data_IF_634957382620
#
_entry.id   IF_634957382620
#
_cell.length_a   1.000
_cell.length_b   1.000
_cell.length_c   1.000
_cell.angle_alpha   90.00
_cell.angle_beta   90.00
_cell.angle_gamma   90.00
#
_symmetry.space_group_name_H-M   'P 1'
#
loop_
_entity.id
_entity.type
_entity.pdbx_description
1 polymer ?
#
# COMPACT_ATOMS: atom_id res chain seq x y z
N UNK A 1 17.24 -14.52 6.40
CA UNK A 1 16.63 -15.47 5.98
C UNK A 1 16.68 -16.30 4.80
N UNK A 2 15.99 -17.68 4.23
CA UNK A 2 16.61 -18.28 3.12
C UNK A 2 16.35 -16.99 1.68
N UNK A 3 17.29 -17.31 0.76
CA UNK A 3 17.25 -16.73 -0.50
C UNK A 3 15.67 -16.91 -1.41
N UNK A 4 14.88 -18.22 -1.01
CA UNK A 4 14.03 -18.81 -1.69
C UNK A 4 12.63 -17.83 -1.13
N UNK A 5 12.88 -17.34 0.59
CA UNK A 5 11.62 -16.75 1.06
C UNK A 5 11.85 -15.08 0.61
N UNK A 6 13.05 -14.52 0.37
CA UNK A 6 13.33 -13.34 0.08
C UNK A 6 12.41 -12.88 -1.18
N UNK A 7 12.97 -13.80 -2.34
CA UNK A 7 12.17 -14.08 -3.79
C UNK A 7 10.07 -14.14 -3.51
N UNK A 8 9.97 -15.02 -3.01
CA UNK A 8 8.45 -14.64 -2.49
C UNK A 8 7.72 -13.59 -1.43
N UNK A 9 8.63 -12.85 -1.03
CA UNK A 9 8.21 -11.74 0.01
C UNK A 9 8.37 -10.58 -1.60
N UNK A 10 9.19 -10.54 -2.19
CA UNK A 10 9.29 -9.57 -3.45
C UNK A 10 8.54 -9.87 -4.16
N UNK A 11 8.06 -11.02 -4.63
CA UNK A 11 6.91 -11.16 -5.75
C UNK A 11 5.63 -10.87 -5.14
N UNK A 12 5.57 -10.94 -3.83
CA UNK A 12 4.05 -10.47 -3.31
C UNK A 12 4.04 -9.11 -3.08
N UNK A 13 5.23 -8.50 -2.60
CA UNK A 13 4.86 -7.10 -2.73
C UNK A 13 4.52 -6.43 -4.02
N UNK A 14 5.45 -7.10 -5.10
CA UNK A 14 5.42 -6.56 -6.37
C UNK A 14 3.83 -6.20 -7.02
N UNK A 15 3.69 -7.68 -6.76
CA UNK A 15 2.25 -7.94 -7.22
C UNK A 15 1.34 -6.85 -6.13
N UNK A 16 1.60 -6.72 -5.12
CA UNK A 16 0.57 -5.70 -4.44
C UNK A 16 0.57 -4.49 -4.77
N UNK A 17 1.75 -3.60 -5.24
CA UNK A 17 2.23 -2.81 -5.29
C UNK A 17 1.18 -2.34 -7.21
N UNK A 18 1.42 -3.64 -7.83
CA UNK A 18 0.82 -3.27 -8.85
C UNK A 18 -0.24 -3.57 -8.76
N UNK A 19 -1.42 -4.09 -7.73
CA UNK A 19 -2.89 -4.15 -8.15
C UNK A 19 -3.50 -2.80 -7.20
N UNK A 20 -2.33 -2.20 -6.23
CA UNK A 20 -2.81 -1.38 -5.52
C UNK A 20 -2.62 0.32 -6.87
N UNK A 21 -2.01 0.49 -8.07
CA UNK A 21 -1.88 1.29 -8.72
C UNK A 21 -2.49 1.13 -9.64
N UNK A 22 -3.40 -0.09 -10.27
CA UNK A 22 -4.56 -0.38 -11.06
C UNK A 22 -5.97 0.39 -10.52
N UNK A 23 -5.89 -0.10 -8.97
CA UNK A 23 -7.11 0.67 -8.54
C UNK A 23 -6.75 2.24 -8.26
N UNK A 24 -6.01 2.55 -7.99
CA UNK A 24 -5.44 4.21 -8.30
C UNK A 24 -6.16 4.58 -9.41
N UNK A 25 -5.51 4.11 -10.66
CA UNK A 25 -5.89 4.07 -11.73
C UNK A 25 -7.67 4.39 -12.41
N UNK A 26 -8.35 3.06 -11.80
CA UNK A 26 -9.49 3.19 -11.79
C UNK A 26 -10.37 4.30 -11.27
N UNK A 27 -10.17 4.40 -10.12
CA UNK A 27 -10.73 5.49 -9.23
C UNK A 27 -10.42 7.07 -10.00
N UNK A 28 -9.31 7.28 -10.47
CA UNK A 28 -9.10 8.47 -11.57
C UNK A 28 -10.08 8.58 -12.41
N UNK A 29 -9.94 7.75 -13.17
CA UNK A 29 -11.20 7.52 -14.21
C UNK A 29 -12.54 7.52 -13.65
N UNK A 30 -12.98 7.43 -12.65
CA UNK A 30 -14.15 7.03 -12.01
C UNK A 30 -14.49 8.70 -11.50
N UNK A 31 -13.98 9.13 -11.12
CA UNK A 31 -13.54 10.44 -10.45
C UNK A 31 -13.95 11.56 -11.66
N UNK A 32 -12.74 11.28 -12.48
CA UNK A 32 -13.51 12.35 -13.70
C UNK A 32 -14.67 12.04 -14.54
N UNK A 33 -14.91 11.08 -15.15
CA UNK A 33 -16.32 10.91 -15.37
C UNK A 33 -17.58 11.53 -14.45
N UNK A 34 -17.42 11.22 -13.51
CA UNK A 34 -18.54 11.83 -12.54
C UNK A 34 -18.86 13.05 -12.45
N UNK A 35 -17.92 14.03 -13.45
CA UNK A 35 -17.85 15.46 -13.51
C UNK A 35 -19.58 16.10 -14.33
N UNK A 36 -21.00 15.07 -14.25
CA UNK A 36 -21.59 16.10 -15.73
C UNK A 36 -22.99 16.46 -14.98
N UNK A 37 -23.30 16.01 -14.30
CA UNK A 37 -25.12 15.95 -14.01
C UNK A 37 -25.28 16.26 -12.55
N UNK A 38 -25.30 17.32 -12.26
CA UNK A 38 -26.05 17.26 -10.61
C UNK A 38 -27.24 17.84 -10.62
N UNK A 39 -28.61 17.26 -10.06
CA UNK A 39 -29.65 17.30 -9.93
C UNK A 39 -30.03 18.41 -8.58
N UNK A 40 -29.32 18.49 -7.88
CA UNK A 40 -29.87 19.46 -6.52
C UNK A 40 -28.51 19.73 -5.94
N UNK A 41 -28.28 20.87 -4.78
CA UNK A 41 -27.32 20.86 -4.31
C UNK A 41 -27.05 19.52 -2.95
N UNK A 42 -27.94 18.96 -2.35
CA UNK A 42 -27.64 17.93 -1.50
C UNK A 42 -26.94 16.31 -2.43
N UNK A 43 -27.05 16.53 -3.23
CA UNK A 43 -26.52 15.51 -4.01
C UNK A 43 -25.43 16.12 -4.57
N UNK A 44 -24.76 17.25 -4.53
CA UNK A 44 -23.45 17.51 -4.88
C UNK A 44 -22.85 17.54 -3.51
N UNK A 45 -23.56 17.93 -2.36
CA UNK A 45 -22.46 17.44 -0.90
C UNK A 45 -22.19 16.48 -0.24
N UNK A 46 -23.02 14.82 -0.97
CA UNK A 46 -23.03 13.98 -0.70
C UNK A 46 -21.59 13.70 -1.80
N UNK A 47 -22.05 13.85 -2.78
CA UNK A 47 -20.22 13.36 -3.70
C UNK A 47 -19.25 13.81 -3.24
N UNK A 48 -19.04 15.00 -2.85
CA UNK A 48 -18.37 16.30 -2.53
C UNK A 48 -17.23 15.24 -1.49
N UNK A 49 -18.53 15.13 -0.05
CA UNK A 49 -17.94 13.84 0.74
C UNK A 49 -17.22 12.20 0.56
N UNK A 50 -18.06 12.22 -0.39
CA UNK A 50 -17.73 10.68 -0.91
C UNK A 50 -16.27 10.84 -1.67
N UNK A 51 -16.51 11.76 -2.55
CA UNK A 51 -15.22 12.01 -3.34
C UNK A 51 -13.61 12.22 -2.02
N UNK A 52 -13.48 12.69 -1.31
CA UNK A 52 -12.81 13.64 -0.07
C UNK A 52 -12.44 11.87 0.65
N UNK A 53 -13.86 11.34 1.24
CA UNK A 53 -13.12 9.86 1.69
C UNK A 53 -12.29 8.94 0.86
N UNK A 54 -12.35 8.92 -0.64
CA UNK A 54 -12.03 8.21 -2.04
C UNK A 54 -10.46 8.57 -1.37
N UNK A 55 -10.09 10.22 -1.58
CA UNK A 55 -8.81 10.99 -1.79
C UNK A 55 -8.18 10.50 -0.85
N UNK A 56 -8.54 10.32 1.17
CA UNK A 56 -8.07 9.82 1.88
C UNK A 56 -7.35 8.22 1.89
N UNK A 57 -8.32 7.41 1.43
CA UNK A 57 -8.06 5.88 0.89
C UNK A 57 -7.04 6.15 0.13
N UNK A 58 -6.91 6.66 -0.64
CA UNK A 58 -5.79 7.09 -2.59
C UNK A 58 -4.61 7.48 -1.00
N UNK A 59 -4.38 8.48 -0.56
CA UNK A 59 -3.31 8.62 0.15
C UNK A 59 -2.30 7.58 0.82
N UNK A 60 -3.44 7.35 1.47
CA UNK A 60 -3.29 6.14 2.36
C UNK A 60 -2.47 4.49 1.53
N UNK A 61 -3.21 4.53 0.97
CA UNK A 61 -2.36 3.61 -0.50
C UNK A 61 -1.06 3.70 -0.53
N UNK A 62 -1.04 4.97 -1.12
CA UNK A 62 -0.03 6.06 -1.95
C UNK A 62 1.23 5.97 -0.98
N UNK A 63 1.12 6.16 0.73
CA UNK A 63 2.22 5.60 1.57
C UNK A 63 2.30 4.34 1.81
N UNK A 64 1.63 3.38 1.96
CA UNK A 64 1.44 1.72 1.63
C UNK A 64 2.63 1.53 0.81
N UNK A 65 2.61 2.20 -0.66
CA UNK A 65 3.15 1.81 -2.14
C UNK A 65 4.62 2.31 -1.43
N UNK A 66 4.56 3.45 -0.53
CA UNK A 66 6.51 3.72 -0.43
C UNK A 66 7.06 2.72 0.77
N UNK A 67 6.13 2.01 1.46
CA UNK A 67 6.79 1.32 2.60
C UNK A 67 7.11 0.36 2.13
N UNK A 68 6.12 -0.42 0.87
CA UNK A 68 6.25 -1.94 0.28
C UNK A 68 8.07 -1.90 -0.72
N UNK A 69 7.84 -0.19 -1.29
CA UNK A 69 9.23 -0.25 -1.88
C UNK A 69 10.17 0.08 -1.58
N UNK A 70 10.22 0.77 -0.09
CA UNK A 70 11.04 0.40 0.95
C UNK A 70 11.50 -0.88 1.52
N UNK A 71 10.73 -1.90 1.84
CA UNK A 71 10.63 -3.68 1.77
C UNK A 71 11.64 -3.96 0.46
N UNK A 72 11.36 -3.58 -0.51
CA UNK A 72 11.73 -4.20 -1.71
C UNK A 72 13.54 -3.77 -1.45
N UNK A 73 13.83 -2.73 -1.12
CA UNK A 73 15.21 -2.11 -0.85
C UNK A 73 15.53 -2.92 0.53
N UNK A 74 15.37 -3.04 1.36
CA UNK A 74 15.92 -3.92 2.57
C UNK A 74 16.16 -5.06 1.84
N UNK A 75 15.61 -6.15 1.20
CA UNK A 75 15.63 -6.99 0.71
C UNK A 75 16.48 -7.40 0.01
N UNK A 76 17.27 -6.10 -0.86
CA UNK A 76 18.24 -6.42 -1.80
C UNK A 76 19.74 -5.35 -0.98
N UNK A 77 19.09 -4.66 0.13
CA UNK A 77 20.76 -4.87 1.27
C UNK A 77 20.85 -5.57 2.39
N UNK A 78 20.48 -7.07 1.98
CA UNK A 78 20.05 -7.63 2.84
C UNK A 78 19.60 -8.01 4.60
N UNK A 79 18.91 -6.38 4.98
CA UNK A 79 18.39 -5.78 5.77
C UNK A 79 16.81 -6.75 6.38
N UNK A 80 16.20 -6.96 5.20
CA UNK A 80 15.01 -7.59 5.44
C UNK A 80 14.97 -8.44 6.42
N UNK A 81 13.73 -8.19 7.36
CA UNK A 81 13.74 -9.14 8.74
C UNK A 81 14.52 -9.51 9.55
N UNK A 82 15.06 -8.20 9.86
CA UNK A 82 15.91 -7.73 10.91
C UNK A 82 14.78 -6.59 11.74
N UNK A 83 14.93 -6.03 12.83
CA UNK A 83 14.33 -5.32 13.88
C UNK A 83 15.09 -4.14 13.59
N UNK A 84 14.90 -2.67 13.27
CA UNK A 84 15.38 -1.57 13.17
C UNK A 84 15.90 -0.92 14.60
N UNK A 85 15.22 -1.27 15.69
CA UNK A 85 15.78 -0.89 17.10
C UNK A 85 16.55 -1.88 18.29
N UNK A 86 16.72 -3.38 17.85
CA UNK A 86 16.95 -4.03 18.24
C UNK A 86 18.04 -4.80 17.76
N UNK A 87 18.20 -4.83 16.28
CA UNK A 87 19.12 -5.66 15.22
C UNK A 87 18.26 -6.83 15.14
N UNK A 88 17.71 -7.75 15.95
CA UNK A 88 17.28 -8.79 16.64
C UNK A 88 16.18 -9.35 15.10
N UNK A 89 15.82 -10.63 14.75
CA UNK A 89 15.43 -11.26 13.85
C UNK A 89 13.70 -10.75 14.10
N UNK A 90 13.02 -10.79 12.88
CA UNK A 90 11.68 -10.62 12.60
C UNK A 90 10.73 -11.76 12.29
N UNK A 91 10.04 -11.77 13.43
CA UNK A 91 9.12 -13.84 12.97
C UNK A 91 8.86 -13.69 11.49
N UNK A 92 8.98 -14.84 11.02
CA UNK A 92 8.32 -14.89 9.53
C UNK A 92 6.94 -14.84 9.85
N UNK A 93 6.16 -15.17 10.76
CA UNK A 93 4.93 -15.35 10.87
C UNK A 93 4.29 -13.68 10.47
N UNK A 94 5.13 -12.86 11.34
CA UNK A 94 4.80 -11.50 11.87
C UNK A 94 4.86 -11.10 10.19
N UNK A 95 6.16 -11.05 9.31
CA UNK A 95 6.28 -10.72 7.49
C UNK A 95 5.46 -11.44 6.99
N UNK A 96 5.23 -12.39 6.77
CA UNK A 96 3.69 -13.25 6.50
C UNK A 96 2.35 -11.69 6.14
N UNK A 97 1.85 -11.75 8.05
CA UNK A 97 0.66 -10.78 8.11
C UNK A 97 1.49 -9.42 7.54
N UNK A 98 2.68 -8.67 7.70
CA UNK A 98 2.74 -7.41 7.48
C UNK A 98 4.35 -7.61 6.91
N UNK A 99 4.26 -7.30 5.91
CA UNK A 99 5.48 -7.39 5.16
C UNK A 99 6.53 -6.18 5.03
N UNK A 100 5.88 -5.09 5.48
CA UNK A 100 6.50 -3.74 5.41
C UNK A 100 7.06 -3.13 7.04
N UNK A 101 6.51 -4.25 8.20
CA UNK A 101 7.43 -4.10 9.58
C UNK A 101 8.39 -4.06 9.46
N UNK A 102 9.41 -2.83 10.61
CA UNK A 102 10.38 -2.72 10.69
C UNK A 102 11.03 -3.29 12.14
N UNK A 103 9.90 -3.20 12.82
CA UNK A 103 10.39 -4.05 14.32
C UNK A 103 9.84 -5.41 14.70
N UNK A 104 10.60 -5.37 15.79
CA UNK A 104 9.67 -6.38 16.34
C UNK A 104 8.97 -6.69 17.41
N UNK A 105 8.17 -7.60 18.19
CA UNK A 105 7.20 -7.32 18.94
C UNK A 105 7.67 -6.88 20.76
#
# INVERSE_FOLDING_TARGET
MRPEKLELFRVMLTQKIAELLEDAGKTVSEMTVSKENFPDPNDRASLESDRNFELRIRDRERKLIAKMQEAIRRIDDNTFGKCDDCGGPISEKRLLARPVTTQCI
#
